data_IF_449388452723
#
_entry.id   IF_449388452723
#
_cell.length_a   1.000
_cell.length_b   1.000
_cell.length_c   1.000
_cell.angle_alpha   90.00
_cell.angle_beta   90.00
_cell.angle_gamma   90.00
#
_symmetry.space_group_name_H-M   'P 1'
#
loop_
_entity.id
_entity.type
_entity.pdbx_description
1 polymer ?
#
# COMPACT_ATOMS: atom_id res chain seq x y z
N UNK A 1 0.80 6.24 16.89
CA UNK A 1 0.21 5.08 16.99
C UNK A 1 -0.58 5.57 15.45
N UNK A 2 -1.78 6.45 15.93
CA UNK A 2 -2.48 6.67 15.14
C UNK A 2 -1.95 7.07 13.28
N UNK A 3 -0.88 8.00 13.45
CA UNK A 3 0.03 8.67 11.71
C UNK A 3 0.60 7.46 11.77
N UNK A 4 0.98 6.49 12.32
CA UNK A 4 1.90 5.09 12.23
C UNK A 4 0.70 4.24 11.09
N UNK A 5 -0.04 4.24 11.69
CA UNK A 5 -1.42 3.23 11.35
C UNK A 5 -2.34 3.49 10.20
N UNK A 6 -2.07 5.23 9.84
CA UNK A 6 -2.35 6.17 8.77
C UNK A 6 -1.28 5.73 7.09
N UNK A 7 0.11 6.26 7.82
CA UNK A 7 0.86 6.03 7.47
C UNK A 7 1.35 4.26 6.63
N UNK A 8 0.82 3.61 7.67
CA UNK A 8 0.99 2.13 7.04
C UNK A 8 0.07 1.39 6.31
N UNK A 9 -1.31 1.93 6.11
CA UNK A 9 -2.80 2.29 6.03
C UNK A 9 -2.30 2.73 4.08
N UNK A 10 -1.70 3.53 4.29
CA UNK A 10 -1.12 4.34 2.43
C UNK A 10 0.07 3.08 2.13
N UNK A 11 0.73 2.15 2.86
CA UNK A 11 1.89 1.73 2.36
C UNK A 11 1.97 0.45 2.28
N UNK A 12 0.67 -0.34 3.16
CA UNK A 12 0.52 -1.59 3.29
C UNK A 12 -0.94 -2.38 2.09
N UNK A 13 -0.97 -1.46 0.70
CA UNK A 13 -1.47 -1.88 -0.66
C UNK A 13 -0.07 -2.85 -0.45
N UNK A 14 -0.43 -3.92 -0.06
CA UNK A 14 0.42 -5.04 -0.83
C UNK A 14 0.79 -4.97 -2.28
N UNK A 15 1.40 -4.19 -2.80
CA UNK A 15 1.68 -3.63 -3.93
C UNK A 15 1.32 -4.92 -4.68
N UNK A 16 0.40 -4.72 -5.80
CA UNK A 16 -0.25 -6.01 -6.94
C UNK A 16 1.31 -6.47 -7.73
N UNK A 17 2.27 -6.17 -7.68
CA UNK A 17 4.08 -6.59 -7.86
C UNK A 17 3.99 -7.47 -6.81
N UNK A 18 3.70 -7.57 -5.68
CA UNK A 18 3.58 -9.54 -4.98
C UNK A 18 2.52 -10.02 -5.49
N UNK A 19 1.97 -10.39 -6.13
CA UNK A 19 0.78 -10.54 -6.70
C UNK A 19 1.17 -11.52 -8.23
N UNK A 20 2.03 -10.59 -8.62
CA UNK A 20 2.86 -11.42 -9.90
C UNK A 20 4.01 -12.00 -9.51
N UNK A 21 4.39 -11.58 -8.35
CA UNK A 21 6.03 -12.74 -7.95
C UNK A 21 6.27 -12.51 -6.80
N UNK A 22 5.27 -13.37 -5.91
CA UNK A 22 5.81 -13.44 -4.67
C UNK A 22 6.59 -14.65 -3.92
N UNK A 23 7.28 -14.39 -2.77
CA UNK A 23 8.14 -15.45 -1.87
C UNK A 23 8.14 -16.90 -2.26
N UNK A 24 6.41 -16.80 -2.30
CA UNK A 24 6.04 -18.29 -1.84
C UNK A 24 5.95 -19.10 -3.04
N UNK A 25 5.72 -18.25 -4.47
CA UNK A 25 5.39 -18.36 -5.89
C UNK A 25 6.69 -19.80 -5.88
N UNK A 26 7.41 -19.59 -5.00
CA UNK A 26 8.36 -20.75 -5.43
C UNK A 26 8.15 -22.52 -4.86
N UNK A 27 7.57 -22.66 -4.31
CA UNK A 27 6.79 -23.22 -3.25
C UNK A 27 5.64 -24.01 -4.39
N UNK A 28 5.33 -23.16 -5.09
CA UNK A 28 3.66 -23.42 -6.11
C UNK A 28 4.49 -23.79 -7.25
N UNK A 29 5.46 -22.99 -7.25
CA UNK A 29 6.37 -23.69 -9.28
C UNK A 29 6.77 -25.06 -9.02
N UNK A 30 7.10 -25.29 -8.52
CA UNK A 30 8.21 -26.76 -7.73
C UNK A 30 7.16 -27.55 -7.74
N UNK A 31 6.08 -27.23 -7.48
CA UNK A 31 4.78 -28.25 -7.00
C UNK A 31 4.41 -28.95 -8.28
N UNK A 32 4.26 -27.68 -9.25
CA UNK A 32 3.16 -28.04 -10.81
C UNK A 32 4.13 -28.47 -12.04
N UNK A 33 5.18 -27.93 -11.90
CA UNK A 33 6.09 -27.55 -12.92
C UNK A 33 7.14 -28.77 -13.18
N UNK A 34 7.11 -30.01 -13.62
CA UNK A 34 7.61 -31.18 -13.52
C UNK A 34 8.72 -31.48 -14.66
N UNK A 35 9.45 -30.15 -15.52
CA UNK A 35 10.37 -30.58 -16.41
C UNK A 35 11.25 -29.60 -15.47
N UNK A 36 12.35 -30.11 -15.25
CA UNK A 36 13.42 -29.52 -14.67
C UNK A 36 13.94 -28.15 -14.98
N UNK A 37 14.50 -28.76 -16.62
CA UNK A 37 15.42 -27.31 -17.51
C UNK A 37 14.10 -25.93 -17.15
N UNK A 38 13.32 -26.35 -17.61
CA UNK A 38 12.20 -25.22 -17.14
C UNK A 38 11.61 -24.65 -15.99
N UNK A 39 12.15 -25.39 -15.07
CA UNK A 39 12.15 -25.19 -13.95
C UNK A 39 13.11 -24.39 -13.13
N UNK A 40 14.46 -24.58 -13.51
CA UNK A 40 15.38 -24.08 -13.44
C UNK A 40 15.61 -22.78 -14.15
N UNK A 41 14.90 -22.70 -14.98
CA UNK A 41 14.74 -21.32 -15.80
C UNK A 41 13.78 -20.65 -15.52
N UNK A 42 12.60 -20.75 -14.91
CA UNK A 42 12.17 -19.65 -14.37
C UNK A 42 12.84 -19.74 -13.03
N UNK A 43 13.80 -20.57 -12.16
CA UNK A 43 13.75 -20.26 -11.03
C UNK A 43 14.80 -19.03 -11.13
N UNK A 44 15.60 -19.13 -11.60
CA UNK A 44 16.45 -17.94 -12.63
C UNK A 44 16.10 -17.08 -12.37
N UNK A 45 14.92 -16.86 -12.90
CA UNK A 45 14.17 -15.68 -13.12
C UNK A 45 13.85 -14.80 -11.78
N UNK A 46 13.05 -15.97 -11.03
CA UNK A 46 12.34 -15.44 -9.45
C UNK A 46 13.20 -15.30 -8.72
N UNK A 47 15.04 -15.67 -8.85
CA UNK A 47 15.57 -15.56 -8.35
C UNK A 47 16.62 -14.37 -8.38
N UNK A 48 16.32 -13.69 -9.59
CA UNK A 48 17.05 -11.90 -10.22
C UNK A 48 16.21 -11.30 -9.49
N UNK A 49 14.33 -11.91 -9.47
CA UNK A 49 13.57 -10.73 -9.42
C UNK A 49 13.99 -10.12 -7.73
N UNK A 50 13.99 -11.10 -7.10
CA UNK A 50 14.21 -11.11 -5.69
C UNK A 50 15.22 -10.36 -5.22
N UNK A 51 16.39 -11.20 -5.84
CA UNK A 51 18.04 -9.96 -5.68
C UNK A 51 17.28 -8.81 -5.70
N UNK A 52 16.62 -8.36 -6.96
CA UNK A 52 16.75 -6.70 -7.49
C UNK A 52 15.53 -6.01 -6.39
N UNK A 53 14.32 -6.82 -6.20
CA UNK A 53 13.61 -6.51 -5.50
C UNK A 53 13.86 -5.57 -3.88
N UNK A 54 14.84 -6.65 -3.30
CA UNK A 54 15.24 -6.70 -1.98
C UNK A 54 16.10 -4.71 -1.97
N UNK A 55 16.56 -4.80 -3.42
CA UNK A 55 17.63 -3.41 -3.52
C UNK A 55 16.61 -2.57 -3.73
N UNK A 56 15.56 -2.62 -4.08
CA UNK A 56 14.23 -1.86 -4.41
C UNK A 56 13.78 -1.06 -2.90
N UNK A 57 13.46 -1.91 -2.55
CA UNK A 57 12.97 -2.14 -1.02
C UNK A 57 13.70 -1.54 -0.26
N UNK A 58 14.87 -1.60 0.04
CA UNK A 58 16.00 -0.84 0.81
C UNK A 58 15.93 0.47 0.54
N UNK A 59 15.81 0.75 -0.87
CA UNK A 59 15.28 2.62 -0.89
C UNK A 59 13.68 3.16 -0.54
N UNK A 60 13.19 2.57 -1.01
CA UNK A 60 11.76 2.56 -0.44
C UNK A 60 11.27 2.60 1.16
N UNK A 61 11.91 2.09 1.74
CA UNK A 61 12.25 1.74 3.70
C UNK A 61 12.77 2.83 4.07
N UNK A 62 13.67 3.92 3.21
CA UNK A 62 14.33 4.78 3.34
C UNK A 62 13.32 6.09 3.11
N UNK A 63 12.77 6.61 2.33
CA UNK A 63 11.64 7.06 1.39
C UNK A 63 10.41 6.82 2.69
N UNK A 64 10.14 5.95 3.08
CA UNK A 64 9.06 5.90 4.19
C UNK A 64 9.53 6.53 5.49
N UNK A 65 10.42 5.69 5.79
CA UNK A 65 11.25 6.80 7.19
C UNK A 65 10.82 8.41 6.74
N UNK A 66 11.98 8.44 5.83
CA UNK A 66 11.33 10.43 5.98
C UNK A 66 10.26 10.75 5.74
N UNK A 67 9.21 10.31 5.16
CA UNK A 67 7.67 10.73 4.81
C UNK A 67 7.30 10.37 6.41
N UNK A 68 7.18 9.37 7.07
CA UNK A 68 7.28 9.22 8.33
C UNK A 68 7.47 10.56 9.23
N UNK A 69 8.73 10.63 9.41
CA UNK A 69 9.26 11.66 9.97
C UNK A 69 8.51 13.48 9.68
N UNK A 70 8.75 13.69 8.21
CA UNK A 70 7.21 15.15 7.79
C UNK A 70 6.50 14.77 8.44
N UNK A 71 5.33 13.79 8.30
CA UNK A 71 4.40 13.37 8.90
C UNK A 71 4.20 13.58 10.51
N UNK A 72 5.17 12.97 11.19
CA UNK A 72 5.01 13.94 12.74
C UNK A 72 5.48 15.09 12.74
N UNK A 73 6.32 15.82 11.94
CA UNK A 73 6.76 17.33 11.91
C UNK A 73 5.58 18.12 11.42
N UNK A 74 5.06 18.75 12.11
CA UNK A 74 3.48 19.77 12.51
C UNK A 74 4.09 20.88 11.22
N UNK A 75 5.46 21.50 11.05
CA UNK A 75 6.27 21.69 10.17
C UNK A 75 6.07 22.13 9.13
N UNK A 76 5.96 20.41 8.87
CA UNK A 76 6.48 20.09 6.99
C UNK A 76 5.04 21.05 6.32
N UNK A 77 5.68 20.95 5.61
CA UNK A 77 4.91 22.04 4.30
C UNK A 77 5.09 20.69 3.55
N UNK A 78 3.69 21.35 2.67
CA UNK A 78 2.78 20.34 1.56
C UNK A 78 3.92 20.33 0.59
N UNK A 79 4.69 21.07 -0.25
CA UNK A 79 5.98 20.98 -1.06
C UNK A 79 7.12 19.80 -0.26
N UNK A 80 7.60 19.59 0.73
CA UNK A 80 8.20 18.63 1.61
C UNK A 80 7.65 17.64 1.48
N UNK A 81 6.70 17.18 1.69
CA UNK A 81 5.52 15.82 1.89
C UNK A 81 5.63 15.55 0.43
N UNK A 82 5.08 16.25 -0.67
CA UNK A 82 4.82 16.26 -2.31
C UNK A 82 6.00 15.46 -2.78
N UNK A 83 7.50 16.43 -2.32
CA UNK A 83 8.55 16.05 -3.39
C UNK A 83 9.16 14.43 -2.32
N UNK A 84 9.23 14.00 -1.03
CA UNK A 84 9.66 12.61 -0.76
C UNK A 84 8.49 11.75 -1.22
N UNK A 85 7.44 11.95 -1.31
CA UNK A 85 6.32 11.61 -2.13
C UNK A 85 6.61 10.62 -3.69
N UNK A 86 6.93 11.77 -4.37
CA UNK A 86 7.21 11.63 -5.64
C UNK A 86 8.19 10.37 -6.15
N UNK A 87 9.20 10.63 -5.17
CA UNK A 87 10.52 10.19 -5.02
C UNK A 87 10.59 8.48 -4.89
N UNK A 88 9.25 8.48 -3.48
CA UNK A 88 8.60 7.06 -3.26
C UNK A 88 8.09 6.37 -4.23
N UNK A 89 7.05 7.28 -4.87
CA UNK A 89 6.50 6.93 -6.30
C UNK A 89 7.37 6.33 -7.10
N UNK A 90 8.43 6.88 -7.61
CA UNK A 90 9.13 6.29 -8.10
C UNK A 90 9.85 5.50 -8.13
N UNK A 91 10.48 5.04 -7.19
CA UNK A 91 10.99 3.87 -6.58
C UNK A 91 9.71 2.78 -6.31
N UNK A 92 8.26 3.26 -6.15
CA UNK A 92 7.64 1.99 -6.41
C UNK A 92 7.37 1.62 -7.96
N UNK A 93 7.58 2.68 -8.88
CA UNK A 93 7.41 2.16 -10.28
C UNK A 93 8.43 1.22 -10.58
N UNK A 94 9.95 1.44 -10.50
CA UNK A 94 10.65 0.48 -10.65
C UNK A 94 10.33 -0.77 -10.11
N UNK A 95 9.82 -1.51 -9.28
CA UNK A 95 9.72 -2.53 -8.33
C UNK A 95 8.19 -2.88 -9.06
N UNK A 96 7.24 -2.06 -9.34
CA UNK A 96 6.08 -2.39 -10.36
C UNK A 96 7.01 -2.72 -11.58
N UNK A 97 7.87 -2.31 -12.79
CA UNK A 97 8.10 -2.22 -13.98
C UNK A 97 8.91 -3.96 -13.88
N UNK A 98 9.86 -4.21 -12.28
CA UNK A 98 10.12 -5.07 -12.49
C UNK A 98 9.60 -6.42 -12.46
N UNK A 99 8.44 -5.90 -11.56
CA UNK A 99 7.45 -7.36 -11.25
C UNK A 99 6.82 -7.60 -12.40
N UNK A 100 6.17 -6.54 -13.20
CA UNK A 100 5.51 -7.11 -14.31
C UNK A 100 6.53 -7.66 -15.58
N UNK A 101 7.85 -7.06 -15.78
CA UNK A 101 8.93 -7.68 -17.03
C UNK A 101 9.05 -9.17 -16.69
N UNK A 102 9.57 -9.42 -14.97
CA UNK A 102 9.68 -10.62 -14.89
C UNK A 102 8.25 -11.85 -14.57
N UNK A 103 7.46 -11.05 -14.26
CA UNK A 103 5.74 -12.11 -14.24
C UNK A 103 5.77 -12.38 -15.44
N UNK A 104 5.76 -11.83 -16.45
CA UNK A 104 5.24 -12.12 -17.58
C UNK A 104 6.73 -12.90 -18.31
N UNK A 105 7.65 -13.41 -17.85
CA UNK A 105 8.00 -14.21 -18.49
C UNK A 105 8.44 -15.32 -18.08
N UNK A 106 7.93 -15.61 -16.64
CA UNK A 106 7.58 -16.06 -15.75
C UNK A 106 6.34 -17.39 -16.69
N UNK A 107 5.00 -16.34 -16.81
CA UNK A 107 4.13 -17.44 -17.09
C UNK A 107 4.31 -17.69 -19.04
N UNK A 108 4.94 -16.80 -19.25
CA UNK A 108 5.31 -17.67 -20.66
C UNK A 108 5.83 -19.21 -20.86
N UNK A 109 6.55 -19.50 -19.81
CA UNK A 109 7.41 -20.78 -19.54
C UNK A 109 6.14 -21.77 -18.71
N UNK A 110 5.13 -21.09 -18.37
CA UNK A 110 4.35 -21.94 -17.64
C UNK A 110 3.09 -22.55 -19.14
N UNK A 111 2.54 -23.56 -18.89
CA UNK A 111 1.74 -24.24 -19.57
C UNK A 111 0.74 -23.77 -19.36
N UNK A 112 -0.53 -23.69 -20.36
CA UNK A 112 -1.78 -23.32 -19.35
C UNK A 112 -2.56 -24.27 -18.18
N UNK A 113 -2.51 -25.52 -18.55
CA UNK A 113 -2.80 -26.20 -17.44
C UNK A 113 -2.06 -26.31 -16.06
N UNK A 114 -0.82 -26.07 -16.31
CA UNK A 114 -0.38 -25.42 -15.08
C UNK A 114 -0.83 -23.94 -14.37
N UNK A 115 -0.49 -22.96 -15.13
CA UNK A 115 -1.22 -21.79 -14.88
C UNK A 115 -2.19 -21.86 -13.88
N UNK A 116 -3.61 -22.71 -14.49
CA UNK A 116 -4.85 -22.89 -14.35
C UNK A 116 -4.92 -23.76 -12.43
N UNK A 117 -3.74 -24.69 -12.36
CA UNK A 117 -3.50 -25.40 -11.29
C UNK A 117 -2.74 -24.34 -10.43
N UNK A 118 -1.97 -24.10 -10.49
CA UNK A 118 -1.10 -22.54 -9.47
C UNK A 118 -2.08 -21.47 -8.78
N UNK A 119 -3.22 -21.10 -10.28
CA UNK A 119 -3.77 -19.83 -9.99
C UNK A 119 -4.78 -20.02 -8.99
N UNK A 120 -5.38 -21.35 -8.85
CA UNK A 120 -6.42 -21.79 -7.60
C UNK A 120 -5.44 -21.70 -6.33
N UNK A 121 -4.01 -21.87 -6.15
CA UNK A 121 -3.50 -22.11 -5.05
C UNK A 121 -3.23 -20.87 -4.65
N UNK A 122 -2.55 -19.72 -5.62
CA UNK A 122 -2.00 -18.12 -5.32
C UNK A 122 -3.57 -17.64 -4.92
N UNK A 123 -4.54 -17.82 -5.59
CA UNK A 123 -6.10 -17.29 -5.03
C UNK A 123 -6.06 -17.37 -3.40
N UNK A 124 -6.11 -18.62 -3.33
CA UNK A 124 -6.17 -18.80 -1.61
C UNK A 124 -5.08 -18.39 -0.83
N UNK A 125 -3.52 -18.41 -0.94
CA UNK A 125 -2.71 -17.45 -0.77
C UNK A 125 -2.63 -15.88 -0.40
N UNK A 126 -3.21 -15.43 -1.18
CA UNK A 126 -3.91 -14.21 -1.28
C UNK A 126 -5.06 -13.37 -0.75
N UNK A 127 -6.14 -14.46 -0.58
CA UNK A 127 -6.98 -14.14 -0.15
C UNK A 127 -7.05 -14.22 1.74
N UNK A 128 -5.78 -14.73 2.15
CA UNK A 128 -5.05 -14.76 4.00
C UNK A 128 -4.32 -13.34 3.75
N UNK A 129 -4.22 -12.68 2.50
CA UNK A 129 -3.76 -11.27 2.40
C UNK A 129 -5.07 -9.76 2.62
N UNK A 130 -5.90 -10.78 1.77
CA UNK A 130 -7.29 -9.41 1.80
C UNK A 130 -8.10 -9.22 2.88
N UNK A 131 -8.43 -10.31 3.80
CA UNK A 131 -8.56 -10.31 5.13
C UNK A 131 -7.77 -9.95 6.28
N UNK A 132 -6.61 -8.88 5.85
CA UNK A 132 -5.72 -8.30 6.49
C UNK A 132 -6.07 -6.77 6.13
N UNK A 133 -6.62 -6.75 5.08
CA UNK A 133 -6.99 -5.38 4.62
C UNK A 133 -7.98 -4.87 4.79
N UNK A 134 -9.18 -5.92 5.11
CA UNK A 134 -10.45 -5.50 5.53
C UNK A 134 -10.07 -5.71 7.18
N UNK A 135 -9.38 -5.77 7.98
CA UNK A 135 -8.93 -5.85 9.02
C UNK A 135 -8.39 -4.59 9.41
N UNK A 136 -7.40 -4.27 8.76
CA UNK A 136 -6.64 -2.67 8.44
C UNK A 136 -7.82 -1.66 8.41
N UNK A 137 -8.81 -1.61 7.81
CA UNK A 137 -9.63 -0.57 7.29
C UNK A 137 -10.73 -0.22 8.53
N UNK A 138 -10.53 -1.19 9.69
CA UNK A 138 -11.59 -1.50 10.46
C UNK A 138 -10.61 -0.58 11.84
N UNK A 139 -9.45 -0.89 11.80
CA UNK A 139 -8.25 -0.20 12.74
C UNK A 139 -8.06 0.72 12.01
N UNK A 140 -8.26 1.63 10.75
CA UNK A 140 -8.12 2.49 10.15
C UNK A 140 -9.58 3.73 11.33
N UNK A 141 -10.59 2.89 10.62
CA UNK A 141 -12.18 3.78 11.19
C UNK A 141 -11.55 3.59 12.99
N UNK A 142 -11.54 2.73 13.48
CA UNK A 142 -11.32 3.02 15.02
C UNK A 142 -10.23 3.90 15.30
N UNK A 143 -9.03 4.30 14.55
CA UNK A 143 -8.14 5.24 14.48
C UNK A 143 -8.61 6.71 14.82
N UNK A 144 -9.62 6.90 13.82
CA UNK A 144 -10.45 8.21 13.79
C UNK A 144 -11.55 8.32 14.26
N UNK A 145 -12.13 7.28 15.02
CA UNK A 145 -12.75 7.60 16.37
C UNK A 145 -12.22 7.66 17.12
N UNK A 146 -10.59 7.55 17.76
CA UNK A 146 -9.83 7.55 18.89
C UNK A 146 -9.53 8.76 19.12
N UNK A 147 -9.11 9.79 17.44
CA UNK A 147 -8.52 10.77 16.82
C UNK A 147 -9.90 11.76 17.73
N UNK A 148 -11.14 11.37 17.15
CA UNK A 148 -12.35 12.37 17.60
C UNK A 148 -12.43 12.59 19.03
N UNK A 149 -11.84 11.00 19.38
CA UNK A 149 -12.29 11.41 21.01
C UNK A 149 -11.05 12.69 22.07
N UNK A 150 -10.02 12.31 21.14
CA UNK A 150 -8.97 12.91 21.26
C UNK A 150 -9.31 14.55 21.53
N UNK A 151 -9.37 15.40 20.35
CA UNK A 151 -9.84 16.54 19.61
C UNK A 151 -11.05 17.08 21.17
N UNK A 152 -12.16 16.18 21.34
CA UNK A 152 -12.76 16.51 22.07
C UNK A 152 -11.87 16.99 23.66
N UNK A 153 -11.06 15.79 24.14
CA UNK A 153 -10.37 16.15 25.66
C UNK A 153 -9.14 17.41 25.08
N UNK A 154 -8.77 17.61 24.37
CA UNK A 154 -7.39 18.14 24.18
C UNK A 154 -7.61 19.95 23.68
N UNK A 155 -9.01 20.25 22.83
CA UNK A 155 -9.52 21.32 22.43
C UNK A 155 -10.79 21.83 24.04
N UNK A 156 -10.54 22.90 24.20
CA UNK A 156 -11.64 23.43 24.52
C UNK A 156 -12.68 24.05 24.30
N UNK A 157 -12.77 24.68 22.83
CA UNK A 157 -13.44 25.33 22.35
C UNK A 157 -14.37 24.53 21.64
N UNK A 158 -15.94 24.53 22.00
CA UNK A 158 -16.70 23.81 21.19
C UNK A 158 -16.74 23.98 19.65
N UNK A 159 -16.24 25.07 19.20
CA UNK A 159 -16.36 25.47 17.55
C UNK A 159 -15.30 25.09 17.05
N UNK A 160 -14.18 25.06 17.47
CA UNK A 160 -12.50 24.50 16.73
C UNK A 160 -12.78 22.91 17.30
N UNK A 161 -13.28 22.50 17.95
CA UNK A 161 -13.54 20.67 18.21
C UNK A 161 -14.65 20.21 17.05
N UNK A 162 -15.79 21.32 16.55
CA UNK A 162 -16.43 20.93 15.22
C UNK A 162 -16.11 20.70 14.24
N UNK A 163 -14.67 22.06 14.45
CA UNK A 163 -14.28 22.14 12.88
C UNK A 163 -13.25 20.89 13.03
N UNK A 164 -12.52 20.52 13.85
CA UNK A 164 -11.67 19.59 13.89
C UNK A 164 -11.76 18.26 13.50
N UNK A 165 -13.11 18.08 14.04
CA UNK A 165 -14.21 16.67 14.27
C UNK A 165 -14.13 16.48 12.27
N UNK A 166 -14.70 17.57 12.00
CA UNK A 166 -14.98 17.41 10.37
C UNK A 166 -14.16 17.17 9.45
N UNK A 167 -12.86 17.70 9.92
CA UNK A 167 -11.61 18.00 9.12
C UNK A 167 -11.25 15.78 9.20
N UNK A 168 -11.49 15.27 10.04
CA UNK A 168 -11.35 14.16 10.58
C UNK A 168 -11.92 13.42 9.80
N UNK A 169 -13.50 13.55 9.86
CA UNK A 169 -14.65 12.87 9.14
C UNK A 169 -14.55 12.79 7.91
N UNK A 170 -14.14 14.30 7.21
CA UNK A 170 -13.63 14.29 5.59
C UNK A 170 -12.76 13.47 5.34
N UNK A 171 -11.85 13.24 5.90
CA UNK A 171 -10.74 12.08 5.64
C UNK A 171 -11.15 10.70 6.04
N UNK A 172 -12.13 10.03 6.69
CA UNK A 172 -12.34 9.15 6.99
C UNK A 172 -13.13 8.93 6.18
N UNK A 173 -14.02 9.35 4.98
CA UNK A 173 -14.84 9.01 3.89
C UNK A 173 -14.08 9.02 3.01
N UNK A 174 -13.19 9.50 3.04
CA UNK A 174 -11.95 9.73 1.45
C UNK A 174 -11.25 8.21 1.44
N UNK A 175 -11.02 7.89 2.56
CA UNK A 175 -9.87 6.88 2.80
C UNK A 175 -10.81 5.10 2.84
N UNK A 176 -12.23 5.66 2.84
CA UNK A 176 -13.58 4.78 2.97
C UNK A 176 -13.85 4.56 1.34
N UNK A 177 -13.65 5.33 0.48
CA UNK A 177 -14.07 5.48 -1.13
C UNK A 177 -12.95 4.89 -1.56
N UNK A 178 -11.88 5.17 -1.16
CA UNK A 178 -10.37 4.73 -1.68
C UNK A 178 -10.06 3.48 -1.36
N UNK A 179 -10.66 3.08 -0.47
CA UNK A 179 -10.39 1.46 0.08
C UNK A 179 -11.54 0.51 -0.92
N UNK A 180 -12.62 0.86 -0.83
CA UNK A 180 -13.73 0.44 -1.94
C UNK A 180 -12.71 0.29 -3.23
N UNK A 181 -12.07 0.87 -3.92
CA UNK A 181 -11.57 1.24 -5.22
C UNK A 181 -10.40 0.25 -5.24
N UNK A 182 -9.31 -0.14 -4.39
CA UNK A 182 -8.13 -0.65 -4.07
C UNK A 182 -8.92 -2.42 -3.77
N UNK A 183 -10.08 -2.47 -3.58
CA UNK A 183 -10.61 -3.83 -3.22
C UNK A 183 -10.79 -4.73 -4.76
N UNK A 184 -10.85 -4.26 -5.32
CA UNK A 184 -11.05 -5.45 -6.41
C UNK A 184 -9.69 -5.90 -7.29
N UNK A 185 -8.23 -5.23 -6.17
CA UNK A 185 -7.33 -4.76 -7.17
C UNK A 185 -6.38 -5.93 -6.43
N UNK A 186 -6.90 -7.47 -6.62
CA UNK A 186 -6.39 -8.48 -6.41
C UNK A 186 -6.55 -9.52 -7.61
N UNK A 187 -5.80 -10.68 -7.38
CA UNK A 187 -6.32 -11.63 -8.30
C UNK A 187 -7.41 -12.49 -8.15
N UNK A 188 -8.22 -12.67 -7.14
CA UNK A 188 -9.26 -13.28 -6.84
C UNK A 188 -10.73 -12.36 -7.99
N UNK A 189 -10.25 -11.13 -7.86
CA UNK A 189 -11.42 -10.16 -8.39
C UNK A 189 -10.82 -9.31 -9.64
N UNK A 190 -9.45 -9.02 -10.23
CA UNK A 190 -9.17 -8.87 -11.28
C UNK A 190 -8.23 -9.66 -12.18
N UNK A 191 -9.02 -9.21 -13.46
CA UNK A 191 -8.48 -10.22 -14.53
C UNK A 191 -7.53 -9.97 -15.05
N UNK A 192 -6.84 -9.09 -15.42
CA UNK A 192 -5.40 -8.95 -15.09
C UNK A 192 -4.34 -9.58 -14.68
N UNK A 193 -4.88 -9.48 -13.34
CA UNK A 193 -3.75 -10.44 -12.49
C UNK A 193 -4.23 -12.15 -12.59
N UNK A 194 -4.91 -12.81 -12.91
CA UNK A 194 -5.40 -13.99 -13.11
C UNK A 194 -5.41 -14.75 -14.30
N UNK A 195 -5.50 -13.42 -15.41
CA UNK A 195 -5.17 -14.06 -16.92
C UNK A 195 -3.67 -14.32 -17.12
N UNK A 196 -3.41 -15.21 -17.51
CA UNK A 196 -2.09 -15.90 -18.11
C UNK A 196 -1.48 -15.16 -19.35
N UNK A 197 -2.31 -14.68 -20.45
CA UNK A 197 -1.73 -14.17 -21.17
C UNK A 197 -2.01 -12.55 -21.13
N UNK A 198 -2.09 -12.29 -19.96
CA UNK A 198 -2.39 -10.43 -19.87
C UNK A 198 -0.44 -10.22 -20.48
N UNK A 199 -1.39 -9.05 -20.77
CA UNK A 199 0.01 -8.13 -21.87
C UNK A 199 0.58 -6.86 -20.48
N UNK A 200 1.64 -6.64 -20.96
CA UNK A 200 2.74 -5.83 -20.33
C UNK A 200 1.95 -4.38 -20.59
N UNK A 201 1.23 -3.90 -21.78
CA UNK A 201 -0.21 -3.36 -21.58
C UNK A 201 -0.95 -2.91 -20.19
N UNK A 202 -1.94 -4.21 -20.46
CA UNK A 202 -2.73 -4.17 -19.51
C UNK A 202 -1.97 -4.24 -17.93
N UNK A 203 -1.01 -4.70 -17.69
CA UNK A 203 0.01 -4.32 -16.10
C UNK A 203 -0.06 -2.99 -16.33
N UNK A 204 0.35 -1.87 -16.88
CA UNK A 204 0.92 -0.96 -17.20
C UNK A 204 -0.18 -0.13 -17.00
N UNK A 205 -1.35 -0.31 -17.54
CA UNK A 205 -2.73 0.27 -16.98
C UNK A 205 -3.20 0.07 -15.81
N UNK A 206 -3.17 -1.03 -15.11
CA UNK A 206 -3.53 -1.77 -13.54
C UNK A 206 -2.02 -0.72 -13.12
N UNK A 207 -1.32 -0.78 -13.29
CA UNK A 207 0.18 -0.14 -12.58
C UNK A 207 -0.16 1.74 -12.33
N UNK A 208 -1.24 2.26 -13.38
CA UNK A 208 -1.32 3.61 -13.83
C UNK A 208 -2.29 3.92 -12.68
N UNK A 209 -3.43 3.37 -12.92
CA UNK A 209 -4.79 3.03 -11.50
C UNK A 209 -4.58 2.80 -10.53
N UNK A 210 -3.70 2.31 -10.13
CA UNK A 210 -3.08 2.24 -9.01
C UNK A 210 -2.54 3.50 -8.32
N UNK A 211 -1.71 3.89 -9.17
CA UNK A 211 -0.82 4.63 -9.16
C UNK A 211 -1.40 6.36 -9.18
N UNK A 212 -2.72 6.49 -9.43
CA UNK A 212 -3.62 7.62 -9.25
C UNK A 212 -4.31 7.39 -7.73
N UNK A 213 -4.33 6.09 -7.46
CA UNK A 213 -5.56 5.88 -6.33
C UNK A 213 -4.61 6.08 -5.03
N UNK A 214 -2.96 6.06 -5.03
CA UNK A 214 -2.04 6.28 -4.02
C UNK A 214 -2.03 7.56 -4.31
N UNK A 215 -1.58 8.48 -5.06
CA UNK A 215 -1.43 9.89 -5.57
C UNK A 215 -2.92 10.68 -4.41
N UNK A 216 -4.14 10.20 -4.76
CA UNK A 216 -5.75 10.60 -3.90
C UNK A 216 -5.48 10.47 -2.72
N UNK A 217 -4.38 9.11 -2.24
CA UNK A 217 -4.93 8.88 -0.74
C UNK A 217 -3.85 9.65 -0.21
N UNK A 218 -2.43 10.20 -0.94
CA UNK A 218 -1.84 11.12 -0.10
C UNK A 218 -1.83 12.39 -0.14
N UNK A 219 -2.48 12.67 -1.17
CA UNK A 219 -3.11 14.13 -1.13
C UNK A 219 -4.54 14.34 -0.14
N UNK A 220 -5.41 13.38 0.46
CA UNK A 220 -6.26 13.38 1.45
C UNK A 220 -5.19 13.04 2.87
N UNK A 221 -4.33 12.86 2.96
CA UNK A 221 -3.44 12.63 4.02
C UNK A 221 -2.64 14.08 4.56
N UNK A 222 -1.79 14.72 3.24
CA UNK A 222 -1.77 15.81 2.83
C UNK A 222 -2.34 16.73 3.67
N UNK A 223 -3.80 16.85 3.17
CA UNK A 223 -4.92 18.10 3.24
C UNK A 223 -5.34 17.38 4.64
N UNK A 224 -5.24 16.49 5.46
CA UNK A 224 -5.97 16.06 6.41
C UNK A 224 -4.06 16.67 7.60
N UNK A 225 -3.35 16.48 7.47
CA UNK A 225 -1.98 17.07 7.98
C UNK A 225 -2.11 18.63 7.94
N UNK A 226 -2.41 18.97 7.05
CA UNK A 226 -2.02 20.76 6.97
C UNK A 226 -3.32 21.52 7.67
N UNK A 227 -4.27 21.03 7.24
CA UNK A 227 -5.55 21.59 8.32
C UNK A 227 -5.75 20.89 9.62
N UNK A 228 -4.88 19.98 10.57
CA UNK A 228 -4.83 20.10 12.13
C UNK A 228 -3.46 20.70 11.91
N UNK A 229 -2.43 20.78 12.00
CA UNK A 229 -1.18 21.33 12.14
C UNK A 229 -1.33 23.11 12.34
N UNK A 230 -2.50 23.72 11.14
CA UNK A 230 -2.75 24.98 10.92
C UNK A 230 -3.39 25.22 12.33
N UNK A 231 -4.31 24.59 12.47
CA UNK A 231 -5.56 24.73 13.81
C UNK A 231 -4.89 24.65 14.83
N UNK A 232 -4.06 23.63 15.31
CA UNK A 232 -3.74 23.10 16.71
C UNK A 232 -2.26 23.90 16.65
N UNK A 233 -2.43 24.27 18.26
CA UNK A 233 -0.59 24.48 18.40
C UNK A 233 0.37 23.66 18.32
N UNK A 234 1.13 23.59 19.12
CA UNK A 234 2.25 23.10 18.99
C UNK A 234 1.94 21.96 20.63
N UNK A 235 1.01 22.32 21.71
CA UNK A 235 1.10 21.33 22.91
C UNK A 235 -0.32 20.79 22.69
N UNK A 236 -1.27 20.88 21.41
CA UNK A 236 -2.33 20.17 21.07
C UNK A 236 -1.54 19.26 20.05
N UNK A 237 -0.61 19.59 19.30
CA UNK A 237 -0.53 18.83 18.26
C UNK A 237 0.61 17.71 19.13
N UNK A 238 1.31 18.01 19.51
CA UNK A 238 2.21 16.95 20.70
C UNK A 238 1.21 16.30 21.01
N UNK A 239 0.54 16.58 22.12
CA UNK A 239 -0.55 15.45 22.76
C UNK A 239 -1.52 14.85 21.60
N UNK A 240 -1.89 14.87 20.69
CA UNK A 240 -2.44 14.81 19.44
C UNK A 240 -1.45 13.12 19.34
N UNK A 241 -0.28 13.64 19.30
CA UNK A 241 0.78 12.54 18.79
C UNK A 241 1.22 11.80 19.70
N UNK A 242 1.34 11.68 21.24
CA UNK A 242 1.67 10.99 21.89
C UNK A 242 1.33 9.98 22.58
N UNK A 243 -0.16 9.31 22.05
CA UNK A 243 -0.73 8.35 23.18
C UNK A 243 -0.50 7.10 21.59
N UNK A 244 1.13 7.10 21.13
CA UNK A 244 0.90 5.53 20.65
C UNK A 244 2.24 5.14 21.52
N UNK A 245 2.74 6.00 22.54
CA UNK A 245 3.84 5.05 23.24
C UNK A 245 3.29 5.07 24.61
N UNK A 246 2.37 5.24 25.15
CA UNK A 246 1.98 5.11 26.57
C UNK A 246 0.85 3.82 26.66
N UNK A 247 1.58 2.77 27.28
CA UNK A 247 1.34 1.22 27.34
C UNK A 247 -0.11 1.26 27.76
#
# INVERSE_FOLDING_TARGET
MFWTLLFSFFLLGNGFEHQLIHPKTKGILKKYITEEQRLDEIMAIVNYHNKTDKRIQKKEEKLAITLENLFLDKGSSREQLWDVYEDYISVRDQRADLAISQGIKIRELISSEEWDKMLVELQHEFKKTRYRQTDYLKELQKSVEDMSSQIKRIIGDEQEQKKLENIVLDFQEQASILAEEYAPINIEDNKVLSDKYATAKEFNQLKEKINQLDRQSFGAYVKLHHELSNTLTELQWEALLWQGMDD
#
